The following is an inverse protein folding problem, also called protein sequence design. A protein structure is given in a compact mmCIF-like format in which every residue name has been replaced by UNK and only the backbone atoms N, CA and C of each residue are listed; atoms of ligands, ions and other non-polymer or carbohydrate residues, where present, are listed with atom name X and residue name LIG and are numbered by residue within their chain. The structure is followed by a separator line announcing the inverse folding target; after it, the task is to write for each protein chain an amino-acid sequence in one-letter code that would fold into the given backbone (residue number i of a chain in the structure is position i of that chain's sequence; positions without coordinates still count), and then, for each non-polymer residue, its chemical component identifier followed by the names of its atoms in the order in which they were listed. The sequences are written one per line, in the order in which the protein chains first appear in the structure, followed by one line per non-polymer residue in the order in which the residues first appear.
data_IF_852721409420
#
_entry.id   IF_852721409420
#
_cell.length_a   1.000
_cell.length_b   1.000
_cell.length_c   1.000
_cell.angle_alpha   90.00
_cell.angle_beta   90.00
_cell.angle_gamma   90.00
#
_symmetry.space_group_name_H-M   'P 1'
#
loop_
_entity.id
_entity.type
_entity.pdbx_description
1 polymer ?
#
# COMPACT_ATOMS: atom_id res chain seq x y z
N UNK A 1 2.75 9.23 -30.11
CA UNK A 1 2.63 9.54 -28.39
C UNK A 1 3.53 10.37 -28.17
N UNK A 2 2.92 11.34 -27.53
CA UNK A 2 3.45 12.86 -27.06
C UNK A 2 5.01 12.24 -25.57
N UNK A 3 6.89 12.02 -26.09
CA UNK A 3 7.35 11.81 -24.87
C UNK A 3 7.50 12.68 -23.69
N UNK A 4 7.22 11.92 -22.56
CA UNK A 4 7.24 12.45 -21.42
C UNK A 4 8.19 13.52 -21.39
N UNK A 5 8.65 14.36 -20.58
CA UNK A 5 9.89 15.25 -20.55
C UNK A 5 10.63 14.72 -19.36
N UNK A 6 11.68 14.56 -19.51
CA UNK A 6 12.83 13.70 -18.74
C UNK A 6 13.20 15.20 -17.57
N UNK A 7 12.31 15.34 -16.76
CA UNK A 7 12.31 16.38 -15.86
C UNK A 7 12.94 16.37 -14.06
N UNK A 8 13.13 15.22 -13.28
CA UNK A 8 13.74 14.90 -12.34
C UNK A 8 14.68 14.38 -12.23
N UNK A 9 15.28 14.86 -11.22
CA UNK A 9 16.86 14.34 -10.67
C UNK A 9 16.55 13.90 -9.19
N UNK A 10 18.04 12.90 -8.94
CA UNK A 10 18.08 12.00 -7.90
C UNK A 10 17.06 12.67 -6.14
N UNK A 11 16.96 13.54 -5.84
CA UNK A 11 16.43 14.25 -4.78
C UNK A 11 14.91 14.65 -4.89
N UNK A 12 14.50 14.45 -6.22
CA UNK A 12 12.98 14.70 -6.57
C UNK A 12 12.38 13.23 -6.50
N UNK A 13 12.89 12.68 -7.14
CA UNK A 13 12.98 10.86 -7.70
C UNK A 13 12.61 10.50 -5.70
N UNK A 14 13.43 10.45 -4.84
CA UNK A 14 13.60 10.20 -3.65
C UNK A 14 12.39 10.58 -2.88
N UNK A 15 12.15 11.87 -3.24
CA UNK A 15 10.96 12.57 -2.42
C UNK A 15 9.66 11.80 -2.93
N UNK A 16 9.95 11.54 -4.20
CA UNK A 16 8.11 11.18 -4.75
C UNK A 16 8.19 9.34 -4.24
N UNK A 17 9.26 8.78 -4.30
CA UNK A 17 9.01 7.41 -3.54
C UNK A 17 8.74 7.35 -2.27
N UNK A 18 9.61 8.29 -1.32
CA UNK A 18 9.09 8.97 0.11
C UNK A 18 7.36 8.79 -0.03
N UNK A 19 6.77 10.07 -0.67
CA UNK A 19 5.39 10.67 -0.81
C UNK A 19 4.63 9.21 -0.99
N UNK A 20 5.11 8.55 -1.86
CA UNK A 20 3.85 7.38 -2.42
C UNK A 20 3.88 6.54 -1.72
N UNK A 21 5.21 5.93 -0.81
CA UNK A 21 5.62 4.22 0.00
C UNK A 21 4.35 5.01 1.54
N UNK A 22 4.88 6.37 2.00
CA UNK A 22 4.30 6.92 3.03
C UNK A 22 3.04 7.40 2.83
N UNK A 23 2.03 6.18 3.04
CA UNK A 23 0.55 6.46 3.02
C UNK A 23 -0.35 6.36 4.96
N UNK A 24 -1.86 5.57 4.83
CA UNK A 24 -1.94 5.60 5.66
C UNK A 24 -1.41 4.46 6.60
N UNK A 25 -1.19 3.59 5.89
CA UNK A 25 -0.45 2.38 6.79
C UNK A 25 0.02 2.45 8.04
N UNK A 26 1.00 2.76 8.29
CA UNK A 26 1.73 3.54 9.37
C UNK A 26 1.29 3.78 10.51
N UNK A 27 -0.16 4.86 9.96
CA UNK A 27 -1.04 5.42 11.18
C UNK A 27 -1.95 3.83 11.62
N UNK A 28 -2.54 3.14 10.85
CA UNK A 28 -3.60 2.17 10.57
C UNK A 28 -3.31 0.85 10.99
N UNK A 29 -1.78 0.68 11.14
CA UNK A 29 -1.31 -0.67 11.33
C UNK A 29 -0.58 -1.16 12.93
N UNK A 30 -0.42 0.00 13.55
CA UNK A 30 0.43 0.15 14.27
C UNK A 30 0.32 -0.64 15.63
N UNK A 31 -1.17 -1.33 15.81
CA UNK A 31 -1.74 -1.80 16.89
C UNK A 31 -1.61 -3.14 16.45
N UNK A 32 -1.90 -3.51 14.94
CA UNK A 32 -2.13 -4.95 14.85
C UNK A 32 -1.09 -5.66 14.57
N UNK A 33 0.20 -4.83 14.46
CA UNK A 33 1.78 -5.15 14.82
C UNK A 33 1.88 -5.64 16.34
N UNK A 34 1.48 -4.92 17.16
CA UNK A 34 1.92 -4.95 18.22
C UNK A 34 1.30 -6.28 18.61
N UNK A 35 -0.13 -6.26 18.56
CA UNK A 35 -0.99 -7.53 18.67
C UNK A 35 -0.85 -8.88 18.71
N UNK A 36 0.10 -8.90 16.94
CA UNK A 36 0.78 -9.99 16.50
C UNK A 36 1.53 -10.59 16.96
N UNK A 37 2.72 -9.22 17.45
CA UNK A 37 4.13 -9.55 18.32
C UNK A 37 3.77 -10.31 19.66
N UNK A 38 2.55 -10.50 20.38
CA UNK A 38 2.10 -10.93 21.44
C UNK A 38 2.61 -9.41 22.72
N UNK A 39 2.17 -8.36 22.34
CA UNK A 39 2.31 -7.02 22.95
C UNK A 39 4.06 -6.84 23.08
N UNK A 40 4.69 -7.49 22.34
CA UNK A 40 6.12 -7.21 22.75
C UNK A 40 6.75 -5.93 21.71
N UNK A 41 6.84 -4.84 22.09
CA UNK A 41 7.80 -3.58 21.41
C UNK A 41 8.58 -3.92 21.02
N UNK A 42 9.97 -5.14 21.34
CA UNK A 42 11.09 -5.52 20.43
C UNK A 42 10.54 -5.98 19.43
N UNK A 43 9.40 -7.34 19.02
CA UNK A 43 9.25 -8.12 18.38
C UNK A 43 8.74 -7.29 17.60
N UNK A 44 7.64 -6.54 17.63
CA UNK A 44 6.75 -5.45 17.01
C UNK A 44 8.13 -4.56 16.09
N UNK A 45 9.23 -4.10 16.40
CA UNK A 45 9.97 -2.96 15.67
C UNK A 45 11.11 -4.32 14.92
N UNK A 46 10.96 -5.39 15.72
CA UNK A 46 11.61 -6.81 14.31
C UNK A 46 11.17 -6.82 13.23
N UNK A 47 9.66 -6.81 13.23
CA UNK A 47 8.17 -6.98 12.42
C UNK A 47 8.66 -5.93 11.49
N UNK A 48 8.77 -4.61 11.92
CA UNK A 48 8.31 -3.52 10.86
C UNK A 48 10.05 -3.58 10.24
N UNK A 49 11.36 -3.71 10.84
CA UNK A 49 12.45 -3.86 10.43
C UNK A 49 12.50 -5.00 9.35
N UNK A 50 11.75 -6.15 9.56
CA UNK A 50 12.28 -7.03 8.45
C UNK A 50 11.22 -6.77 7.43
N UNK A 51 9.99 -5.87 7.51
CA UNK A 51 8.70 -5.90 6.51
C UNK A 51 10.11 -4.61 5.53
N UNK A 52 10.38 -3.52 6.31
CA UNK A 52 10.75 -2.82 5.64
C UNK A 52 12.16 -3.67 4.78
N UNK A 53 12.76 -4.12 5.23
CA UNK A 53 14.10 -5.03 4.68
C UNK A 53 13.58 -5.42 3.42
N UNK A 54 12.76 -6.37 3.46
CA UNK A 54 11.67 -7.29 2.39
C UNK A 54 11.59 -5.72 1.30
N UNK A 55 11.14 -4.68 1.40
CA UNK A 55 10.59 -3.70 0.61
C UNK A 55 11.39 -3.46 0.19
N UNK A 56 13.10 -2.79 0.68
CA UNK A 56 14.09 -2.46 0.41
C UNK A 56 14.69 -3.16 -0.77
N UNK A 57 14.86 -5.00 -0.39
CA UNK A 57 15.25 -5.31 -1.46
C UNK A 57 14.82 -5.55 -2.49
N UNK A 58 13.12 -5.76 -2.49
CA UNK A 58 12.45 -5.53 -2.82
C UNK A 58 12.37 -4.83 -4.47
N UNK A 59 12.17 -3.74 -3.71
CA UNK A 59 12.03 -2.52 -4.66
C UNK A 59 13.73 -2.03 -5.43
N UNK A 60 15.00 -2.75 -4.93
CA UNK A 60 16.02 -2.57 -5.90
C UNK A 60 16.15 -3.54 -6.77
N UNK A 61 15.57 -4.83 -6.46
CA UNK A 61 15.36 -6.04 -8.02
C UNK A 61 14.46 -5.66 -8.78
N UNK A 62 13.48 -4.86 -8.33
CA UNK A 62 12.41 -3.99 -9.35
C UNK A 62 13.40 -2.96 -10.08
N UNK A 63 13.68 -2.01 -9.38
CA UNK A 63 14.82 -0.79 -10.09
C UNK A 63 15.49 -1.98 -11.45
N UNK A 64 16.20 -3.04 -11.29
CA UNK A 64 16.71 -3.12 -12.36
C UNK A 64 15.88 -3.52 -13.38
N UNK A 65 14.64 -4.22 -13.16
CA UNK A 65 13.49 -4.24 -14.61
C UNK A 65 13.20 -3.09 -15.07
N UNK A 66 12.63 -1.96 -13.99
CA UNK A 66 12.15 -0.76 -14.59
C UNK A 66 13.43 -0.05 -15.31
N UNK A 67 13.83 -0.37 -15.19
CA UNK A 67 15.19 0.28 -15.72
C UNK A 67 15.99 0.00 -17.28
N UNK A 68 15.07 -0.88 -17.41
CA UNK A 68 15.09 -1.89 -19.18
C UNK A 68 13.65 -1.93 -19.81
N UNK A 69 12.50 -1.57 -19.09
CA UNK A 69 11.91 -1.78 -19.59
C UNK A 69 10.43 0.08 -18.94
N UNK A 70 11.02 0.72 -20.16
CA UNK A 70 10.53 1.96 -20.18
C UNK A 70 8.63 2.49 -19.92
N UNK A 71 8.10 1.68 -19.79
CA UNK A 71 6.48 1.26 -19.85
C UNK A 71 6.02 1.83 -19.00
N UNK A 72 4.95 2.52 -19.14
CA UNK A 72 4.13 3.33 -17.76
C UNK A 72 3.00 2.43 -16.84
N UNK A 73 2.86 0.90 -17.25
CA UNK A 73 1.77 0.20 -16.46
C UNK A 73 2.51 -0.66 -15.44
N UNK A 74 4.11 -0.42 -15.49
CA UNK A 74 4.67 -1.09 -13.91
C UNK A 74 4.91 -2.66 -13.91
N UNK A 75 3.84 -3.15 -12.89
CA UNK A 75 4.05 -4.81 -13.23
C UNK A 75 3.37 -5.51 -14.30
N UNK A 76 2.73 -4.89 -15.13
CA UNK A 76 1.55 -5.48 -16.12
C UNK A 76 2.80 -5.54 -16.98
N UNK A 77 3.34 -4.24 -17.66
CA UNK A 77 4.59 -4.31 -18.35
C UNK A 77 5.57 -5.67 -18.43
N UNK A 78 6.20 -5.35 -16.84
CA UNK A 78 6.87 -6.61 -16.54
C UNK A 78 6.81 -7.86 -16.70
N UNK A 79 4.93 -8.17 -16.56
CA UNK A 79 5.17 -9.68 -16.90
C UNK A 79 4.52 -9.88 -17.85
N UNK A 80 4.46 -8.78 -18.94
CA UNK A 80 4.04 -9.31 -20.43
C UNK A 80 5.78 -9.30 -21.02
N UNK A 81 7.10 -8.59 -20.49
CA UNK A 81 7.69 -8.72 -21.13
C UNK A 81 8.68 -9.89 -20.69
N UNK A 82 7.94 -10.82 -19.72
CA UNK A 82 8.85 -11.64 -18.91
C UNK A 82 8.50 -13.09 -19.21
N UNK A 83 6.90 -12.94 -19.73
CA UNK A 83 6.12 -14.22 -19.91
C UNK A 83 5.23 -14.08 -20.62
N UNK A 84 5.02 -12.82 -21.55
CA UNK A 84 4.23 -12.70 -22.72
C UNK A 84 2.68 -12.14 -22.45
N UNK A 85 2.08 -11.92 -23.20
CA UNK A 85 0.86 -11.10 -23.17
C UNK A 85 0.41 -11.70 -22.21
N UNK A 86 -0.37 -13.25 -22.60
CA UNK A 86 -0.87 -14.07 -21.54
C UNK A 86 -0.82 -13.35 -20.16
N UNK A 87 0.31 -13.53 -19.35
CA UNK A 87 0.51 -13.44 -17.94
C UNK A 87 0.36 -12.09 -18.03
N UNK A 88 1.04 -10.67 -18.37
CA UNK A 88 0.79 -9.59 -18.36
C UNK A 88 -1.19 -9.11 -17.98
N UNK A 89 -2.10 -9.89 -18.66
CA UNK A 89 -3.58 -9.94 -18.68
C UNK A 89 -3.64 -10.65 -17.71
N UNK A 90 -3.13 -11.67 -16.84
CA UNK A 90 -3.93 -12.12 -15.71
C UNK A 90 -3.51 -11.16 -14.26
N UNK A 91 -1.93 -10.84 -14.47
CA UNK A 91 -1.45 -10.11 -13.66
C UNK A 91 -2.60 -8.43 -13.81
N UNK A 92 -2.98 -7.96 -14.84
CA UNK A 92 -3.53 -7.11 -15.25
C UNK A 92 -5.37 -7.34 -14.16
N UNK A 93 -5.52 -8.25 -15.02
CA UNK A 93 -6.80 -8.64 -14.54
C UNK A 93 -6.94 -8.92 -13.02
N UNK A 94 -6.18 -9.39 -12.09
CA UNK A 94 -5.20 -9.31 -10.63
C UNK A 94 -5.63 -8.44 -9.95
N UNK A 95 -5.04 -7.38 -10.75
CA UNK A 95 -4.89 -5.91 -10.21
C UNK A 95 -6.10 -5.18 -10.20
N UNK A 96 -6.43 -5.24 -10.98
CA UNK A 96 -8.05 -4.65 -11.43
C UNK A 96 -9.21 -5.14 -10.32
N UNK A 97 -9.58 -6.52 -10.20
CA UNK A 97 -10.29 -7.20 -10.00
C UNK A 97 -10.72 -7.28 -8.31
N UNK A 98 -9.09 -7.37 -7.83
CA UNK A 98 -8.36 -7.65 -6.51
C UNK A 98 -7.81 -6.81 -5.74
N UNK A 99 -6.59 -6.48 -6.45
CA UNK A 99 -5.38 -5.79 -5.67
C UNK A 99 -6.14 -4.15 -5.53
N UNK A 100 -6.42 -3.12 -6.52
CA UNK A 100 -6.79 -1.51 -6.05
C UNK A 100 -8.35 -1.92 -5.46
N UNK A 101 -9.18 -2.69 -6.04
CA UNK A 101 -10.58 -2.06 -5.41
C UNK A 101 -10.86 -2.84 -3.45
N UNK A 102 -9.91 -3.87 -3.33
CA UNK A 102 -9.89 -3.79 -1.97
C UNK A 102 -9.06 -2.98 -1.46
N UNK A 103 -7.72 -2.90 -1.61
CA UNK A 103 -7.54 -1.74 -1.01
C UNK A 103 -7.86 -0.44 -0.82
N UNK A 104 -8.53 -0.13 -1.55
CA UNK A 104 -9.58 1.17 -2.48
C UNK A 104 -10.67 1.30 -1.11
N UNK A 105 -11.33 -0.04 -1.16
CA UNK A 105 -12.59 -0.19 -0.09
C UNK A 105 -12.16 -0.13 1.49
N UNK A 106 -10.55 -0.96 1.88
CA UNK A 106 -10.42 -0.54 3.40
C UNK A 106 -9.77 0.73 3.37
N UNK A 107 -8.89 1.79 2.68
CA UNK A 107 -8.79 2.96 2.54
C UNK A 107 -9.81 4.18 2.61
N UNK A 108 -10.94 3.72 1.92
CA UNK A 108 -12.20 4.49 2.12
C UNK A 108 -12.75 4.15 3.57
N UNK A 109 -12.68 3.03 4.27
CA UNK A 109 -13.60 2.83 5.67
C UNK A 109 -12.47 3.55 6.62
N UNK A 110 -10.70 3.13 6.86
CA UNK A 110 -9.75 3.92 7.70
C UNK A 110 -9.60 5.54 7.19
N UNK A 111 -10.05 6.31 6.20
CA UNK A 111 -10.20 8.06 6.42
C UNK A 111 -11.66 7.93 7.17
N UNK A 112 -12.63 7.55 6.70
CA UNK A 112 -13.73 7.09 7.34
C UNK A 112 -13.95 7.11 8.87
N UNK A 113 -13.54 6.35 9.43
CA UNK A 113 -13.16 5.94 11.01
C UNK A 113 -12.52 7.66 11.51
N UNK A 114 -11.29 7.73 10.43
CA UNK A 114 -10.81 8.77 11.43
C UNK A 114 -11.65 10.18 11.32
N UNK A 115 -12.71 10.20 10.55
CA UNK A 115 -12.92 11.13 10.01
C UNK A 115 -14.50 11.18 11.51
N UNK A 116 -15.53 10.06 11.28
CA UNK A 116 -16.20 9.77 12.33
C UNK A 116 -15.87 10.28 13.87
N UNK A 117 -14.97 10.02 14.17
CA UNK A 117 -14.55 9.77 15.27
C UNK A 117 -14.18 11.47 15.56
N UNK A 118 -13.69 12.00 14.75
CA UNK A 118 -13.29 13.68 14.66
C UNK A 118 -14.76 14.40 14.84
N UNK A 119 -15.76 13.79 14.48
CA UNK A 119 -17.11 14.36 13.90
C UNK A 119 -17.84 13.87 15.63
N UNK A 120 -17.39 13.28 16.48
CA UNK A 120 -18.58 12.44 17.15
C UNK A 120 -19.54 11.78 16.40
N UNK A 121 -19.45 11.17 15.25
CA UNK A 121 -20.66 10.41 14.52
C UNK A 121 -19.91 9.17 14.11
N UNK A 122 -19.98 8.33 14.94
CA UNK A 122 -19.35 6.82 14.80
C UNK A 122 -20.11 5.93 14.16
N UNK A 123 -21.32 5.67 13.99
CA UNK A 123 -22.37 5.11 13.53
C UNK A 123 -22.41 5.66 11.97
N UNK A 124 -21.92 6.91 11.90
CA UNK A 124 -21.70 6.84 10.21
C UNK A 124 -20.69 7.16 9.48
N UNK A 125 -19.81 5.88 9.90
CA UNK A 125 -18.61 5.06 9.53
C UNK A 125 -18.58 4.67 7.48
N UNK A 126 -19.79 3.99 7.47
CA UNK A 126 -20.37 3.57 6.38
C UNK A 126 -20.66 4.88 5.35
N UNK A 127 -21.23 5.48 6.06
CA UNK A 127 -21.66 6.51 4.99
C UNK A 127 -20.68 7.25 4.52
N UNK A 128 -19.85 7.87 5.66
CA UNK A 128 -18.88 8.36 5.18
C UNK A 128 -17.79 8.00 4.02
N UNK A 129 -17.51 6.72 4.45
CA UNK A 129 -16.65 5.67 3.39
C UNK A 129 -17.67 5.91 1.79
N UNK A 130 -18.89 6.18 2.06
CA UNK A 130 -19.33 5.59 0.42
C UNK A 130 -19.44 7.04 0.21
N UNK A 131 -19.72 8.27 0.80
CA UNK A 131 -19.05 9.70 0.30
C UNK A 131 -17.98 9.60 -0.25
N UNK A 132 -16.97 9.45 0.57
CA UNK A 132 -15.25 9.38 0.05
C UNK A 132 -15.44 8.53 -1.49
N UNK A 133 -15.73 7.41 -1.21
CA UNK A 133 -15.54 6.23 -2.63
C UNK A 133 -16.01 6.83 -3.61
N UNK A 134 -17.50 7.38 -3.77
CA UNK A 134 -18.24 8.42 -5.16
C UNK A 134 -17.53 10.07 -5.12
N UNK A 135 -17.31 10.53 -4.52
CA UNK A 135 -16.70 11.95 -4.48
C UNK A 135 -15.05 11.59 -4.93
N UNK A 136 -13.89 10.82 -4.67
CA UNK A 136 -12.76 10.53 -5.23
C UNK A 136 -13.10 9.98 -6.72
N UNK A 137 -14.00 8.97 -7.27
CA UNK A 137 -14.04 8.32 -8.15
C UNK A 137 -14.48 9.41 -9.19
N UNK A 138 -15.66 10.16 -8.75
CA UNK A 138 -15.95 11.73 -9.62
C UNK A 138 -14.83 12.66 -9.55
N UNK A 139 -14.22 12.87 -8.70
CA UNK A 139 -13.10 13.87 -8.95
C UNK A 139 -12.42 13.35 -10.00
N UNK A 140 -12.02 11.83 -10.10
CA UNK A 140 -10.58 11.62 -11.26
C UNK A 140 -11.67 11.25 -12.21
N UNK A 141 -12.99 11.29 -12.60
CA UNK A 141 -13.91 11.05 -13.55
C UNK A 141 -13.54 12.58 -14.46
N UNK A 142 -14.04 13.28 -13.49
CA UNK A 142 -14.28 14.61 -14.12
C UNK A 142 -12.90 16.00 -14.08
N UNK A 143 -11.95 15.79 -13.04
CA UNK A 143 -10.80 16.68 -12.88
C UNK A 143 -9.97 15.86 -12.49
N UNK A 144 -8.61 15.00 -13.46
CA UNK A 144 -7.87 14.40 -13.25
C UNK A 144 -6.71 15.41 -12.89
N UNK A 145 -6.53 16.68 -13.27
CA UNK A 145 -5.69 17.60 -12.82
C UNK A 145 -5.82 18.23 -11.18
N UNK A 146 -6.84 18.65 -10.48
CA UNK A 146 -7.06 18.59 -9.17
C UNK A 146 -6.97 17.35 -8.53
N UNK A 147 -6.96 16.14 -9.13
CA UNK A 147 -6.96 14.94 -8.53
C UNK A 147 -5.38 14.85 -8.11
N UNK A 148 -4.97 14.54 -9.22
CA UNK A 148 -3.39 15.04 -9.20
C UNK A 148 -2.60 16.22 -8.09
N UNK A 149 -2.93 17.46 -8.33
CA UNK A 149 -2.68 18.19 -7.25
C UNK A 149 -2.91 17.83 -6.35
N UNK A 150 -3.72 17.49 -5.65
CA UNK A 150 -4.59 16.76 -4.31
C UNK A 150 -3.47 16.03 -3.96
N UNK A 151 -3.06 14.89 -4.76
CA UNK A 151 -2.12 14.10 -4.38
C UNK A 151 -0.75 14.26 -3.68
N UNK A 152 -0.26 15.24 -4.84
CA UNK A 152 0.97 16.24 -4.53
C UNK A 152 0.69 17.07 -2.92
N UNK A 153 -0.01 17.58 -2.84
CA UNK A 153 -0.47 18.24 -1.38
C UNK A 153 -0.52 17.67 -0.10
N UNK A 154 -1.51 16.41 -0.20
CA UNK A 154 -1.40 15.20 0.72
C UNK A 154 -0.31 14.47 1.05
N UNK A 155 0.86 14.66 -0.10
CA UNK A 155 2.27 13.66 0.31
C UNK A 155 2.67 14.93 1.01
N UNK A 156 2.65 16.12 0.62
CA UNK A 156 3.39 16.93 1.91
C UNK A 156 2.75 17.25 3.10
N UNK A 157 1.88 17.23 3.56
CA UNK A 157 1.18 17.17 4.44
C UNK A 157 1.04 15.89 5.94
N UNK A 158 1.44 14.73 4.91
CA UNK A 158 1.10 13.34 5.81
C UNK A 158 2.69 13.10 6.33
N UNK A 159 3.77 13.84 6.01
CA UNK A 159 4.94 13.82 6.73
C UNK A 159 5.02 14.43 7.85
N UNK A 160 3.94 15.85 8.18
CA UNK A 160 3.84 16.20 9.75
C UNK A 160 3.35 15.65 10.58
N UNK A 161 1.87 14.54 10.49
CA UNK A 161 2.13 14.23 11.93
C UNK A 161 2.85 12.80 12.27
N UNK A 162 4.08 12.18 11.27
CA UNK A 162 5.13 11.03 11.69
C UNK A 162 5.56 12.08 12.11
N UNK A 163 6.50 13.09 11.36
CA UNK A 163 7.63 13.63 12.48
C UNK A 163 7.61 14.33 13.84
N UNK A 164 5.95 14.51 13.86
CA UNK A 164 5.28 15.12 15.15
C UNK A 164 5.83 14.43 16.00
N UNK A 165 4.92 13.52 15.68
CA UNK A 165 4.91 11.87 16.64
C UNK A 165 5.88 11.79 17.01
N UNK A 166 6.77 10.85 16.10
CA UNK A 166 8.53 10.65 15.91
C UNK A 166 9.15 10.94 16.81
N UNK A 167 9.56 13.12 16.86
CA UNK A 167 10.16 13.45 17.57
C UNK A 167 9.46 13.62 18.71
N UNK A 168 8.74 14.21 19.35
CA UNK A 168 8.08 14.30 20.40
C UNK A 168 7.97 13.30 21.28
N UNK A 169 7.32 11.95 20.67
CA UNK A 169 7.63 11.31 21.00
C UNK A 169 8.40 10.54 21.87
N UNK A 170 9.48 10.61 21.23
CA UNK A 170 11.18 9.59 21.39
C UNK A 170 11.63 10.77 22.52
N UNK A 171 11.21 12.04 22.56
CA UNK A 171 12.32 13.23 23.47
C UNK A 171 11.65 12.71 24.70
N UNK A 172 10.10 12.79 24.91
CA UNK A 172 9.59 12.74 26.05
C UNK A 172 9.53 10.93 26.79
N UNK A 173 9.28 9.74 25.80
CA UNK A 173 9.79 8.48 26.28
C UNK A 173 10.84 8.35 26.90
N UNK A 174 12.19 9.00 26.34
CA UNK A 174 13.47 8.97 26.81
C UNK A 174 13.35 9.67 27.78
N UNK A 175 13.17 11.02 28.18
CA UNK A 175 13.15 11.90 29.45
C UNK A 175 12.45 11.07 30.52
N UNK A 176 11.28 10.24 30.26
CA UNK A 176 10.54 9.87 31.20
C UNK A 176 10.53 8.25 31.72
N UNK A 177 11.48 7.58 30.78
CA UNK A 177 11.40 6.51 31.14
C UNK A 177 11.01 5.45 30.51
N UNK A 178 9.64 5.87 29.71
CA UNK A 178 8.48 4.89 29.11
C UNK A 178 8.95 4.34 27.98
N UNK A 179 9.80 4.72 27.08
CA UNK A 179 10.19 3.83 26.09
C UNK A 179 11.18 2.84 26.63
N UNK A 180 11.56 2.96 27.51
CA UNK A 180 12.38 1.78 28.03
C UNK A 180 11.59 0.85 28.63
N UNK A 181 10.49 1.14 29.40
CA UNK A 181 9.33 0.26 30.29
C UNK A 181 8.63 -0.25 28.76
N UNK A 182 8.47 0.33 27.40
CA UNK A 182 7.80 -0.35 26.62
C UNK A 182 8.61 -1.49 26.27
N UNK A 183 10.15 -1.24 26.19
CA UNK A 183 10.72 -2.46 25.72
C UNK A 183 11.05 -3.81 26.69
N UNK A 184 10.60 -3.85 28.02
CA UNK A 184 10.61 -4.40 29.08
C UNK A 184 9.26 -5.04 29.19
N UNK A 185 8.48 -4.13 29.07
CA UNK A 185 7.44 -4.98 29.50
C UNK A 185 6.51 -5.51 28.40
N UNK A 186 5.81 -6.17 28.14
CA UNK A 186 5.18 -6.52 27.18
C UNK A 186 3.51 -6.77 27.51
N UNK A 187 2.31 -6.26 26.84
CA UNK A 187 1.33 -6.68 27.00
C UNK A 187 0.72 -7.51 27.85
N UNK A 188 0.09 -7.32 28.87
CA UNK A 188 -0.49 -8.83 29.10
C UNK A 188 -2.14 -9.55 28.60
N UNK A 189 -2.44 -8.01 28.07
CA UNK A 189 -4.04 -8.63 27.30
C UNK A 189 -3.79 -9.69 26.24
N UNK A 190 -2.63 -9.84 25.72
CA UNK A 190 -2.39 -10.58 24.56
C UNK A 190 -2.05 -12.06 24.96
N UNK A 191 -2.66 -12.75 25.03
CA UNK A 191 -2.31 -14.22 25.59
C UNK A 191 -1.11 -15.02 24.56
N UNK A 192 -1.67 -15.02 23.45
CA UNK A 192 -0.48 -15.41 21.79
C UNK A 192 -0.97 -14.38 20.94
N UNK A 193 0.11 -14.14 20.52
CA UNK A 193 0.01 -13.07 19.21
C UNK A 193 0.28 -14.59 17.76
N UNK A 194 0.15 -13.56 16.69
CA UNK A 194 0.04 -14.71 15.34
C UNK A 194 1.66 -14.66 15.23
N UNK A 195 2.62 -14.27 15.86
CA UNK A 195 3.67 -14.56 15.80
C UNK A 195 4.39 -13.07 14.74
N UNK A 196 6.07 -13.44 14.83
CA UNK A 196 6.94 -12.75 13.62
C UNK A 196 6.72 -12.25 12.40
N UNK A 197 5.94 -13.83 11.95
CA UNK A 197 5.73 -13.69 10.69
C UNK A 197 4.33 -12.80 9.80
N UNK A 198 3.11 -12.95 11.18
CA UNK A 198 1.77 -12.70 11.26
C UNK A 198 2.22 -11.00 11.40
N UNK A 199 2.74 -10.57 12.23
CA UNK A 199 3.08 -9.29 12.17
C UNK A 199 4.15 -8.57 11.04
N UNK A 200 4.82 -9.01 10.31
CA UNK A 200 5.55 -8.61 9.54
C UNK A 200 4.56 -8.54 8.14
N UNK A 201 3.59 -9.48 8.21
CA UNK A 201 2.61 -9.00 6.94
C UNK A 201 1.86 -7.99 7.11
N UNK A 202 1.49 -7.95 8.81
CA UNK A 202 0.90 -6.47 9.01
C UNK A 202 1.61 -5.08 8.29
N UNK A 203 2.75 -5.19 8.26
CA UNK A 203 3.85 -4.27 7.83
C UNK A 203 4.09 -3.86 6.77
N UNK A 204 3.65 -4.92 5.68
CA UNK A 204 3.76 -5.29 4.38
C UNK A 204 2.44 -3.91 3.68
N UNK A 205 1.51 -3.84 4.42
CA UNK A 205 0.41 -2.78 3.96
C UNK A 205 0.90 -1.74 3.86
N UNK A 206 1.57 -1.24 5.11
CA UNK A 206 2.34 0.34 5.71
C UNK A 206 3.34 0.25 4.36
N UNK A 207 4.25 -0.46 4.20
CA UNK A 207 5.41 -0.30 2.93
C UNK A 207 4.84 -0.35 1.71
N UNK A 208 3.77 -0.46 1.46
CA UNK A 208 3.08 -1.00 0.30
C UNK A 208 3.05 0.18 -0.76
N UNK A 209 3.67 0.58 -2.23
CA UNK A 209 3.31 1.48 -3.08
C UNK A 209 4.34 1.90 -3.79
N UNK A 210 5.66 1.51 -3.54
CA UNK A 210 6.51 1.67 -3.68
C UNK A 210 6.82 1.23 -5.27
N UNK A 211 6.04 -0.05 -5.65
CA UNK A 211 6.16 -0.40 -6.94
C UNK A 211 5.80 0.63 -7.85
N UNK A 212 4.65 1.44 -7.63
CA UNK A 212 3.92 2.56 -8.36
C UNK A 212 5.48 3.63 -8.53
N UNK A 213 6.32 3.50 -7.57
CA UNK A 213 7.50 4.64 -8.07
C UNK A 213 8.49 3.76 -8.80
N UNK A 214 8.23 2.90 -9.30
CA UNK A 214 8.76 2.26 -10.84
C UNK A 214 8.32 3.04 -11.96
N UNK A 215 6.74 3.46 -12.03
CA UNK A 215 6.46 4.41 -13.00
C UNK A 215 7.05 5.24 -13.45
N UNK A 216 7.47 6.30 -12.48
CA UNK A 216 8.38 7.44 -12.75
C UNK A 216 9.53 7.54 -13.74
N UNK A 217 9.86 6.37 -14.15
CA UNK A 217 10.96 6.05 -14.86
C UNK A 217 11.15 7.13 -16.38
N UNK A 218 9.93 6.64 -16.74
CA UNK A 218 9.76 7.59 -18.06
C UNK A 218 10.24 9.47 -17.87
N UNK A 219 10.16 9.57 -16.53
CA UNK A 219 10.03 11.04 -16.24
C UNK A 219 11.15 11.26 -15.58
N UNK A 220 12.40 10.41 -15.23
CA UNK A 220 13.83 10.40 -14.72
C UNK A 220 15.24 11.37 -16.12
N UNK A 221 15.57 11.94 -14.98
CA UNK A 221 16.95 11.96 -15.78
C UNK A 221 17.88 11.30 -15.25
N UNK A 222 18.52 10.67 -16.51
CA UNK A 222 19.46 9.57 -16.02
C UNK A 222 18.51 8.56 -15.27
N UNK A 223 17.75 8.22 -16.09
CA UNK A 223 16.83 6.90 -15.34
C UNK A 223 17.43 5.73 -14.71
N UNK A 224 18.23 5.42 -15.49
CA UNK A 224 19.14 4.01 -15.21
C UNK A 224 20.25 4.22 -13.93
N UNK A 225 20.41 5.21 -13.69
CA UNK A 225 21.02 5.25 -12.26
C UNK A 225 20.11 6.19 -11.07
N UNK A 226 19.65 6.56 -11.43
CA UNK A 226 18.21 7.59 -10.81
C UNK A 226 17.61 6.94 -9.90
N UNK A 227 16.79 5.72 -10.93
CA UNK A 227 15.71 5.07 -10.04
C UNK A 227 16.19 4.21 -9.41
N UNK A 228 17.00 3.45 -9.55
CA UNK A 228 17.91 2.63 -8.39
C UNK A 228 18.03 3.10 -6.93
N UNK A 229 18.77 4.44 -7.07
CA UNK A 229 19.07 5.35 -5.99
C UNK A 229 17.77 6.09 -5.24
N UNK A 230 17.14 6.36 -6.43
CA UNK A 230 15.69 6.95 -5.58
C UNK A 230 14.85 5.90 -4.58
N UNK A 231 14.92 4.61 -5.26
CA UNK A 231 14.26 3.17 -5.12
C UNK A 231 15.31 3.17 -3.42
N UNK A 232 16.03 2.75 -3.59
CA UNK A 232 16.96 2.65 -1.96
C UNK A 232 16.98 3.59 -1.26
N UNK A 233 17.25 4.78 -1.18
CA UNK A 233 17.22 5.41 -0.81
C UNK A 233 15.98 6.14 0.02
N UNK A 234 14.83 6.05 -1.02
CA UNK A 234 13.74 6.57 -0.78
C UNK A 234 13.17 5.53 0.62
N UNK A 235 12.75 4.08 0.05
CA UNK A 235 12.52 2.80 0.87
C UNK A 235 13.48 2.91 2.09
N UNK A 236 14.26 3.17 1.96
CA UNK A 236 14.88 2.97 3.44
C UNK A 236 14.84 3.96 4.07
N UNK A 237 14.38 5.54 3.73
CA UNK A 237 14.05 6.30 4.82
C UNK A 237 12.81 6.10 5.22
N UNK A 238 11.90 5.51 4.09
CA UNK A 238 10.26 4.89 5.24
C UNK A 238 10.48 4.47 6.07
N UNK A 239 11.90 3.31 6.00
CA UNK A 239 11.84 2.45 7.46
C UNK A 239 12.24 3.07 8.24
N UNK A 240 13.29 3.50 8.12
CA UNK A 240 13.49 4.66 9.34
C UNK A 240 12.50 5.70 9.97
N UNK A 241 11.70 6.40 9.07
CA UNK A 241 10.49 7.50 9.47
C UNK A 241 9.89 6.27 10.39
N UNK A 242 9.27 5.09 10.07
CA UNK A 242 8.22 4.50 10.19
C UNK A 242 9.11 3.69 11.90
N UNK A 243 10.08 3.58 11.81
CA UNK A 243 10.61 2.79 12.70
C UNK A 243 10.52 4.04 14.09
N UNK A 244 11.18 5.17 13.48
CA UNK A 244 11.49 6.35 14.54
C UNK A 244 9.73 6.47 15.19
N UNK A 245 8.51 6.34 13.95
CA UNK A 245 7.20 7.14 14.55
C UNK A 245 6.75 5.91 15.27
N UNK A 246 7.04 4.54 15.62
CA UNK A 246 6.45 3.80 16.37
C UNK A 246 7.33 3.67 17.92
N UNK A 247 8.54 4.12 17.71
CA UNK A 247 9.25 4.21 18.97
C UNK A 247 8.62 5.45 19.71
N UNK A 248 8.31 6.38 18.99
CA UNK A 248 7.64 8.21 19.18
C UNK A 248 6.42 7.31 20.21
N UNK A 249 5.54 6.69 19.51
CA UNK A 249 3.57 6.50 20.03
C UNK A 249 4.50 5.47 21.50
N UNK A 250 5.51 4.70 21.42
CA UNK A 250 5.35 3.72 22.67
C UNK A 250 6.37 4.34 23.75
N UNK A 251 6.79 5.28 23.75
CA UNK A 251 7.65 6.26 24.00
C UNK A 251 6.36 7.06 25.30
N UNK A 252 5.44 7.18 24.45
CA UNK A 252 4.29 8.20 25.72
C UNK A 252 3.39 6.96 26.18
N UNK A 253 2.62 6.03 25.46
CA UNK A 253 2.14 5.02 25.53
C UNK A 253 2.80 3.80 25.59
N UNK A 254 2.10 3.11 26.63
CA UNK A 254 2.20 1.67 27.14
C UNK A 254 1.78 0.61 25.92
N UNK A 255 2.31 -0.42 26.40
CA UNK A 255 2.19 -1.46 25.39
C UNK A 255 0.62 -1.69 25.35
N UNK A 256 0.06 -1.89 26.60
CA UNK A 256 -1.37 -1.72 26.79
C UNK A 256 -2.47 -0.79 26.27
N UNK A 257 -1.80 0.64 26.47
CA UNK A 257 -2.78 1.43 25.89
C UNK A 257 -2.48 1.70 24.45
N UNK A 258 -1.73 1.44 24.15
CA UNK A 258 -1.44 1.25 22.34
C UNK A 258 -2.54 0.48 21.87
N UNK A 259 -2.61 -1.13 22.52
CA UNK A 259 -3.61 -1.97 22.16
C UNK A 259 -5.01 -1.31 22.35
N UNK A 260 -5.13 -0.61 23.48
CA UNK A 260 -6.67 -0.69 23.95
C UNK A 260 -7.05 0.58 22.91
N UNK A 261 -6.23 1.54 22.58
CA UNK A 261 -6.23 2.64 21.75
C UNK A 261 -6.51 2.77 20.03
N UNK A 262 -6.39 1.13 19.63
CA UNK A 262 -5.87 0.72 18.32
C UNK A 262 -5.27 1.77 17.56
N UNK A 263 -6.04 2.16 16.20
CA UNK A 263 -6.06 3.03 15.68
C UNK A 263 -5.52 4.99 16.17
N UNK A 264 -6.46 5.20 17.43
CA UNK A 264 -6.23 6.06 17.65
C UNK A 264 -5.12 6.53 18.62
N UNK A 265 -4.42 5.44 18.66
CA UNK A 265 -2.88 5.87 19.47
C UNK A 265 -2.09 6.96 19.53
N UNK A 266 -1.63 7.30 17.95
CA UNK A 266 -1.32 8.67 17.20
C UNK A 266 -1.68 9.93 18.11
N UNK A 267 -2.99 9.78 17.84
CA UNK A 267 -3.84 11.07 18.22
C UNK A 267 -3.69 10.95 20.14
N UNK A 268 -3.79 10.10 20.54
CA UNK A 268 -3.83 9.82 21.84
C UNK A 268 -2.16 10.16 22.65
N UNK A 269 -1.29 10.17 21.96
CA UNK A 269 0.17 10.51 22.22
C UNK A 269 0.08 12.29 21.66
N UNK A 270 -0.31 12.67 20.87
CA UNK A 270 -0.45 14.14 20.54
C UNK A 270 -1.39 14.82 21.36
N UNK A 271 -2.25 14.23 21.35
CA UNK A 271 -3.21 14.95 23.10
C UNK A 271 -2.84 14.93 24.45
N UNK A 272 -1.82 14.28 24.90
CA UNK A 272 -1.55 14.28 25.97
C UNK A 272 -0.55 14.97 26.15
N UNK A 273 0.28 15.14 25.12
CA UNK A 273 1.53 16.27 24.88
C UNK A 273 1.01 17.42 24.95
N UNK A 274 0.07 17.73 23.90
CA UNK A 274 -0.32 19.58 23.41
C UNK A 274 -2.26 20.11 23.31
N UNK A 275 -2.74 18.77 23.97
CA UNK A 275 -3.93 18.85 24.48
C UNK A 275 -4.74 18.37 23.67
N UNK A 276 -6.31 18.50 23.64
CA UNK A 276 -7.05 17.96 23.01
C UNK A 276 -7.43 18.64 21.61
N UNK A 277 -6.31 20.15 21.40
CA UNK A 277 -6.44 20.79 20.28
C UNK A 277 -5.32 20.20 19.26
N UNK A 278 -3.99 19.49 20.13
CA UNK A 278 -2.90 19.06 19.29
C UNK A 278 -3.54 17.86 18.49
N UNK A 279 -4.55 16.71 19.55
CA UNK A 279 -5.03 15.99 18.97
C UNK A 279 -6.03 16.24 18.12
N UNK A 280 -6.66 17.04 17.83
CA UNK A 280 -7.69 17.32 16.89
C UNK A 280 -6.83 17.60 15.64
N UNK A 281 -5.58 18.60 15.02
CA UNK A 281 -4.99 18.66 14.26
C UNK A 281 -4.37 17.77 13.71
N UNK A 282 -3.65 16.71 14.43
CA UNK A 282 -3.57 15.52 13.93
C UNK A 282 -4.27 14.54 13.16
N UNK A 283 -5.03 14.19 13.95
CA UNK A 283 -6.56 13.69 13.25
C UNK A 283 -6.82 14.40 11.87
N UNK A 284 -6.94 15.29 11.89
CA UNK A 284 -7.23 15.87 10.21
C UNK A 284 -5.54 15.93 9.23
N UNK A 285 -4.61 15.96 9.63
CA UNK A 285 -3.37 15.50 8.93
C UNK A 285 -3.32 13.97 8.69
N UNK A 286 -3.78 13.79 9.93
CA UNK A 286 -3.94 11.47 9.14
C UNK A 286 -4.96 11.85 8.63
N UNK A 287 -6.24 12.26 8.58
CA UNK A 287 -7.27 12.07 7.64
C UNK A 287 -6.83 12.57 5.85
N UNK A 288 -6.19 13.72 6.33
CA UNK A 288 -5.79 14.62 4.47
C UNK A 288 -4.97 13.18 4.09
N UNK A 289 -3.95 12.50 4.82
CA UNK A 289 -2.48 11.72 4.80
C UNK A 289 -3.74 10.11 3.87
N UNK A 290 -4.75 10.10 4.59
CA UNK A 290 -5.59 8.45 4.60
C UNK A 290 -6.42 9.04 2.89
N UNK A 291 -6.47 9.94 2.88
CA UNK A 291 -7.43 10.55 1.25
C UNK A 291 -6.66 10.62 0.81
N UNK A 292 -5.43 10.73 0.75
CA UNK A 292 -4.10 11.27 -0.34
C UNK A 292 -4.03 9.47 -0.91
N UNK A 293 -3.69 8.79 -0.31
CA UNK A 293 -3.21 7.49 -0.04
C UNK A 293 -4.97 6.67 -1.00
N UNK A 294 -5.76 6.95 -0.83
CA UNK A 294 -7.10 6.67 -1.61
C UNK A 294 -7.48 7.30 -2.98
N UNK A 295 -7.48 8.50 -2.64
CA UNK A 295 -6.95 8.91 -4.56
C UNK A 295 -6.02 8.53 -4.78
N UNK A 296 -5.07 8.41 -4.80
CA UNK A 296 -3.83 7.64 -5.60
C UNK A 296 -4.11 6.12 -5.90
N UNK A 297 -4.70 5.40 -4.97
CA UNK A 297 -5.78 3.72 -5.34
C UNK A 297 -6.26 3.57 -6.20
N UNK A 298 -7.51 5.34 -6.34
CA UNK A 298 -8.18 5.47 -7.19
C UNK A 298 -8.13 5.54 -8.13
N UNK A 299 -6.65 6.45 -8.48
CA UNK A 299 -6.24 6.75 -10.22
C UNK A 299 -5.75 5.29 -10.77
N UNK A 300 -4.90 4.54 -9.77
CA UNK A 300 -4.73 3.03 -10.57
C UNK A 300 -5.81 2.41 -10.72
N UNK A 301 -7.17 2.19 -9.74
CA UNK A 301 -8.55 1.64 -10.12
C UNK A 301 -8.87 2.22 -11.12
N UNK A 302 -9.16 3.34 -11.51
CA UNK A 302 -9.67 3.89 -12.54
C UNK A 302 -9.09 3.66 -13.92
N UNK A 303 -7.50 3.16 -13.83
CA UNK A 303 -6.75 2.57 -15.36
C UNK A 303 -7.11 1.16 -15.09
N UNK A 304 -7.03 0.23 -14.57
CA UNK A 304 -7.19 -0.61 -14.66
C UNK A 304 -7.69 -1.88 -15.82
N UNK A 305 -9.04 -1.77 -15.96
CA UNK A 305 -9.77 -1.87 -17.52
C UNK A 305 -9.40 -1.23 -18.90
N UNK A 306 -9.37 -0.10 -18.30
CA UNK A 306 -8.68 0.72 -19.08
C UNK A 306 -7.19 -0.38 -19.80
N UNK A 307 -6.27 -0.52 -19.13
CA UNK A 307 -4.92 -0.87 -19.21
C UNK A 307 -5.36 -2.16 -20.16
N UNK A 308 -5.93 -3.11 -19.41
CA UNK A 308 -6.32 -4.32 -20.43
C UNK A 308 -7.26 -4.11 -22.18
N UNK A 309 -8.01 -3.55 -21.63
CA UNK A 309 -9.03 -3.14 -22.86
C UNK A 309 -7.67 -2.26 -24.19
N UNK A 310 -6.64 -1.35 -23.57
CA UNK A 310 -5.72 -0.44 -24.50
C UNK A 310 -4.76 -1.76 -25.58
N UNK A 311 -4.88 -3.07 -24.93
CA UNK A 311 -4.12 -4.02 -25.69
C UNK A 311 -4.89 -4.91 -26.42
N UNK A 312 -6.58 -4.60 -26.57
CA UNK A 312 -7.21 -5.22 -27.58
C UNK A 312 -8.02 -6.88 -26.44
N UNK A 313 -7.77 -6.68 -25.36
CA UNK A 313 -8.22 -8.09 -24.51
C UNK A 313 -9.46 -7.33 -23.42
N UNK A 314 -9.40 -8.44 -22.69
CA UNK A 314 -10.78 -8.34 -21.57
C UNK A 314 -12.27 -8.10 -22.68
N UNK A 315 -13.30 -8.09 -21.47
CA UNK A 315 -14.22 -7.92 -22.25
C UNK A 315 -14.56 -6.64 -22.89
N UNK A 316 -15.50 -5.82 -23.64
CA UNK A 316 -15.51 -5.34 -24.50
C UNK A 316 -14.64 -3.71 -24.58
N UNK A 317 -13.45 -4.51 -25.03
CA UNK A 317 -12.39 -3.53 -25.05
C UNK A 317 -12.67 -2.46 -26.06
N UNK A 318 -13.52 -2.13 -26.80
CA UNK A 318 -13.55 -0.81 -27.74
C UNK A 318 -14.00 0.25 -26.38
N UNK A 319 -15.02 -0.37 -25.65
CA UNK A 319 -15.97 -0.02 -24.29
C UNK A 319 -14.81 0.84 -23.59
N UNK A 320 -14.17 -0.53 -22.93
CA UNK A 320 -13.40 0.19 -21.68
C UNK A 320 -11.78 1.17 -22.25
N UNK A 321 -11.37 0.68 -23.56
CA UNK A 321 -10.23 1.71 -24.18
C UNK A 321 -10.61 3.17 -24.52
N UNK A 322 -12.03 3.46 -24.11
CA UNK A 322 -12.18 4.86 -24.73
C UNK A 322 -11.52 6.11 -23.59
N UNK A 323 -10.78 6.97 -24.11
CA UNK A 323 -10.32 7.85 -23.40
C UNK A 323 -11.32 8.64 -23.62
N UNK A 324 -11.87 9.72 -22.72
CA UNK A 324 -12.87 11.00 -22.81
C UNK A 324 -11.70 12.18 -23.89
N UNK A 325 -12.12 13.27 -24.55
CA UNK A 325 -11.61 14.06 -24.86
C UNK A 325 -11.23 14.94 -24.48
N UNK A 326 -12.73 15.53 -23.66
CA UNK A 326 -12.54 16.72 -22.91
C UNK A 326 -11.86 16.84 -21.33
N UNK A 327 -11.98 15.33 -20.75
CA UNK A 327 -11.14 15.22 -19.41
C UNK A 327 -9.83 14.40 -19.49
N UNK A 328 -9.41 13.87 -20.55
CA UNK A 328 -8.10 13.23 -20.77
C UNK A 328 -8.58 11.90 -19.40
N UNK A 329 -9.50 11.71 -19.54
CA UNK A 329 -9.61 10.14 -18.65
C UNK A 329 -10.37 9.31 -19.03
N UNK A 330 -10.33 8.22 -17.89
CA UNK A 330 -10.44 6.63 -18.47
C UNK A 330 -12.19 6.79 -18.15
N UNK A 331 -13.05 7.26 -18.50
CA UNK A 331 -13.86 7.43 -17.48
C UNK A 331 -15.07 5.67 -17.48
N UNK A 332 -15.11 4.87 -18.80
CA UNK A 332 -16.09 3.92 -18.39
C UNK A 332 -15.05 2.65 -17.28
N UNK A 333 -13.89 2.84 -17.96
CA UNK A 333 -12.57 1.93 -16.77
C UNK A 333 -12.93 2.41 -14.94
N UNK A 334 -13.11 3.48 -14.59
CA UNK A 334 -12.85 4.05 -13.52
C UNK A 334 -14.64 3.52 -12.78
N UNK A 335 -16.01 3.95 -14.06
CA UNK A 335 -16.97 3.32 -13.13
C UNK A 335 -16.66 2.50 -12.73
N UNK A 336 -15.94 1.46 -13.32
CA UNK A 336 -16.05 -0.36 -13.25
C UNK A 336 -15.13 -0.49 -11.82
N UNK A 337 -14.29 0.34 -11.73
CA UNK A 337 -13.23 0.37 -10.52
C UNK A 337 -13.86 0.80 -9.67
N UNK A 338 -15.31 1.97 -9.55
CA UNK A 338 -16.04 2.36 -8.48
C UNK A 338 -16.87 0.90 -8.09
N UNK A 339 -17.43 0.46 -8.96
CA UNK A 339 -18.81 -1.02 -8.92
C UNK A 339 -17.31 -1.88 -7.70
N UNK A 340 -16.50 -2.26 -8.65
CA UNK A 340 -15.62 -3.14 -7.87
C UNK A 340 -15.24 -2.65 -6.07
N UNK A 341 -14.90 -1.58 -6.02
CA UNK A 341 -14.26 -0.78 -5.02
C UNK A 341 -15.62 -1.10 -4.03
N UNK A 342 -16.69 -0.94 -4.27
CA UNK A 342 -18.03 -0.70 -3.54
C UNK A 342 -18.69 -2.05 -3.58
N UNK A 343 -18.25 -3.09 -4.27
CA UNK A 343 -18.53 -4.61 -3.67
C UNK A 343 -17.20 -4.99 -2.89
N UNK A 344 -16.40 -4.55 -2.50
CA UNK A 344 -15.41 -5.23 -1.97
C UNK A 344 -15.59 -4.65 -0.54
N UNK A 345 -16.26 -2.77 -1.24
CA UNK A 345 -16.50 -2.30 0.87
C UNK A 345 -17.79 -2.84 1.18
N UNK A 346 -18.65 -3.65 0.52
CA UNK A 346 -19.43 -4.01 1.33
C UNK A 346 -19.20 -5.55 1.69
N UNK A 347 -18.20 -6.32 1.25
CA UNK A 347 -17.42 -7.33 1.33
C UNK A 347 -16.53 -6.89 3.09
N UNK A 348 -16.14 -5.62 2.68
CA UNK A 348 -15.20 -5.05 4.86
C UNK A 348 -16.64 -4.96 5.50
N UNK A 349 -17.63 -4.48 5.25
CA UNK A 349 -18.20 -4.12 6.13
C UNK A 349 -19.00 -5.34 6.31
N UNK A 350 -18.81 -6.38 5.49
CA UNK A 350 -19.54 -7.78 6.27
C UNK A 350 -18.86 -8.70 7.34
N UNK A 351 -17.34 -8.38 7.49
CA UNK A 351 -16.76 -8.65 8.56
C UNK A 351 -16.88 -7.85 9.82
N UNK A 352 -17.34 -6.82 9.15
CA UNK A 352 -17.77 -6.26 10.93
C UNK A 352 -19.50 -6.53 11.31
N UNK A 353 -20.12 -6.82 10.28
CA UNK A 353 -21.31 -7.44 10.31
C UNK A 353 -21.65 -8.99 10.48
N UNK A 354 -20.40 -9.96 10.86
CA UNK A 354 -20.30 -11.03 11.30
C UNK A 354 -20.69 -12.09 9.98
N UNK A 355 -20.82 -11.49 8.86
CA UNK A 355 -21.31 -12.57 8.00
C UNK A 355 -20.42 -13.56 7.70
N UNK A 356 -19.47 -13.65 7.81
CA UNK A 356 -18.31 -14.71 7.24
C UNK A 356 -17.85 -15.68 8.79
N UNK A 357 -18.18 -15.23 10.16
CA UNK A 357 -17.87 -16.22 11.04
C UNK A 357 -16.78 -15.84 11.32
N UNK A 358 -15.46 -15.59 10.98
CA UNK A 358 -14.14 -15.01 10.89
C UNK A 358 -13.94 -13.95 9.94
N UNK A 359 -12.71 -13.12 10.83
CA UNK A 359 -12.06 -11.66 9.93
C UNK A 359 -11.80 -12.32 8.63
N UNK A 360 -11.78 -11.69 7.30
CA UNK A 360 -11.28 -11.64 5.97
C UNK A 360 -10.65 -10.51 5.93
N UNK A 361 -9.21 -10.28 5.97
CA UNK A 361 -8.40 -9.17 6.18
C UNK A 361 -7.68 -9.07 5.10
N UNK A 362 -8.93 -8.46 4.16
CA UNK A 362 -8.87 -7.63 2.35
C UNK A 362 -7.72 -6.85 2.33
N UNK A 363 -7.13 -6.13 3.63
CA UNK A 363 -5.92 -5.50 3.54
C UNK A 363 -4.72 -5.81 3.54
N UNK A 364 -4.24 -6.73 3.84
CA UNK A 364 -3.16 -7.89 3.69
C UNK A 364 -2.55 -9.22 2.88
N UNK A 365 -4.11 -9.88 2.76
CA UNK A 365 -4.08 -10.89 1.61
C UNK A 365 -3.69 -10.43 0.69
N UNK A 366 -4.38 -9.46 -0.64
CA UNK A 366 -3.93 -9.28 -1.64
C UNK A 366 -2.75 -8.88 -2.00
N UNK A 367 -2.06 -8.24 -0.67
CA UNK A 367 -0.71 -8.12 -1.10
C UNK A 367 0.31 -9.21 -1.04
N UNK A 368 -0.07 -9.96 -0.23
CA UNK A 368 0.86 -11.29 0.15
C UNK A 368 0.73 -12.12 -1.43
N UNK A 369 -0.73 -11.78 -2.02
CA UNK A 369 -0.73 -12.45 -2.95
C UNK A 369 0.26 -12.26 -4.29
N UNK A 370 0.23 -10.12 -4.39
CA UNK A 370 1.36 -9.87 -5.14
C UNK A 370 3.00 -10.33 -4.87
N UNK A 371 3.32 -10.67 -3.42
CA UNK A 371 4.66 -11.32 -3.57
C UNK A 371 5.27 -12.67 -3.84
N UNK A 372 3.62 -13.64 -3.93
CA UNK A 372 3.50 -14.90 -5.33
C UNK A 372 4.16 -14.45 -6.25
N UNK A 373 3.84 -13.35 -7.20
CA UNK A 373 3.91 -13.04 -8.75
C UNK A 373 4.84 -12.74 -8.03
N UNK A 374 5.51 -11.70 -7.70
CA UNK A 374 6.94 -11.14 -7.66
C UNK A 374 8.12 -12.19 -7.68
N UNK A 375 8.06 -13.16 -6.84
CA UNK A 375 9.11 -14.35 -6.93
C UNK A 375 9.32 -15.02 -8.39
N UNK A 376 8.25 -14.48 -9.48
CA UNK A 376 8.37 -15.44 -10.59
C UNK A 376 8.97 -13.91 -11.74
N UNK A 377 8.98 -12.95 -11.21
CA UNK A 377 10.26 -11.89 -12.02
C UNK A 377 11.34 -12.23 -10.86
N UNK A 378 11.84 -12.57 -10.43
CA UNK A 378 12.63 -12.58 -9.94
C UNK A 378 13.55 -13.80 -10.25
N UNK A 379 12.70 -14.56 -10.71
CA UNK A 379 13.46 -16.09 -10.99
C UNK A 379 13.93 -15.42 -12.34
N UNK A 380 13.00 -14.34 -13.00
CA UNK A 380 13.66 -14.40 -14.56
C UNK A 380 14.55 -13.69 -14.56
N UNK A 381 14.90 -12.17 -13.33
CA UNK A 381 15.98 -11.47 -13.57
C UNK A 381 17.10 -12.44 -13.72
N UNK A 382 17.45 -13.60 -11.93
CA UNK A 382 18.41 -14.28 -12.35
C UNK A 382 18.96 -14.89 -13.81
N UNK A 383 17.60 -15.82 -14.45
CA UNK A 383 17.61 -16.00 -16.05
C UNK A 383 18.34 -15.18 -17.10
N UNK A 384 17.63 -13.92 -17.02
CA UNK A 384 17.74 -13.43 -18.80
C UNK A 384 18.78 -12.35 -18.23
N UNK A 385 19.16 -11.18 -16.88
CA UNK A 385 19.65 -10.40 -16.60
C UNK A 385 21.47 -10.35 -16.77
N UNK A 386 22.06 -10.98 -17.81
CA UNK A 386 23.42 -11.48 -17.41
C UNK A 386 24.70 -10.49 -17.13
N UNK A 387 24.04 -9.68 -17.67
CA UNK A 387 25.03 -8.35 -17.58
C UNK A 387 24.97 -7.89 -16.41
N UNK A 388 24.13 -8.25 -15.35
CA UNK A 388 24.29 -7.87 -14.22
C UNK A 388 25.51 -8.32 -13.11
N UNK A 389 26.10 -7.78 -12.13
CA UNK A 389 27.26 -7.77 -11.00
C UNK A 389 26.55 -9.10 -10.38
N UNK A 390 27.06 -10.30 -9.88
CA UNK A 390 26.14 -11.52 -8.85
C UNK A 390 25.16 -10.62 -7.84
N UNK A 391 25.99 -9.49 -7.08
CA UNK A 391 24.76 -9.20 -5.91
C UNK A 391 23.54 -8.60 -6.52
N UNK A 392 23.53 -8.33 -7.72
CA UNK A 392 22.04 -7.58 -8.16
C UNK A 392 21.60 -8.94 -8.91
N UNK A 393 22.29 -9.37 -9.48
CA UNK A 393 21.54 -11.01 -10.31
C UNK A 393 20.88 -12.02 -9.65
N UNK A 394 21.88 -12.55 -8.51
CA UNK A 394 21.34 -13.46 -7.50
C UNK A 394 20.88 -13.60 -6.15
N UNK A 395 22.19 -12.45 -5.79
CA UNK A 395 21.95 -12.49 -4.22
C UNK A 395 20.87 -11.48 -3.74
N UNK A 396 20.57 -10.07 -4.77
CA UNK A 396 19.06 -9.61 -3.77
C UNK A 396 18.04 -10.14 -4.56
N UNK A 397 17.56 -10.89 -5.83
CA UNK A 397 16.59 -11.85 -5.97
C UNK A 397 16.33 -12.94 -4.65
N UNK A 398 17.32 -13.60 -4.63
CA UNK A 398 16.92 -14.69 -3.81
C UNK A 398 16.51 -14.54 -2.33
N UNK A 399 17.23 -13.26 -1.62
CA UNK A 399 16.94 -12.72 -0.63
C UNK A 399 15.52 -12.27 -0.53
N UNK A 400 14.81 -11.30 -1.62
CA UNK A 400 13.50 -10.90 -1.93
C UNK A 400 12.57 -11.71 -2.09
N UNK A 401 13.09 -12.82 -3.00
CA UNK A 401 12.20 -14.57 -2.56
C UNK A 401 12.27 -15.02 -1.04
N UNK A 402 12.80 -15.05 -0.39
CA UNK A 402 12.94 -15.75 0.97
C UNK A 402 12.33 -14.60 1.58
N UNK A 403 12.51 -13.57 1.48
CA UNK A 403 11.41 -12.57 2.01
C UNK A 403 9.76 -12.66 1.45
N UNK A 404 9.79 -12.53 0.06
CA UNK A 404 8.17 -13.02 -0.24
C UNK A 404 7.75 -14.24 0.28
N UNK A 405 8.52 -15.18 0.56
CA UNK A 405 8.47 -16.39 0.96
C UNK A 405 7.52 -16.43 2.31
N UNK A 406 8.33 -15.30 3.69
CA UNK A 406 8.50 -15.08 4.89
C UNK A 406 6.66 -14.68 4.85
N UNK A 407 6.44 -13.09 4.12
CA UNK A 407 5.38 -12.61 3.72
C UNK A 407 4.08 -13.72 3.65
N UNK A 408 4.26 -14.22 2.75
CA UNK A 408 3.26 -15.22 1.96
C UNK A 408 3.18 -16.59 3.40
N UNK A 409 4.35 -16.55 4.03
CA UNK A 409 3.91 -17.63 5.37
C UNK A 409 3.17 -17.08 6.65
N UNK A 410 3.29 -15.99 6.62
CA UNK A 410 2.38 -14.98 7.53
C UNK A 410 1.10 -14.68 7.22
N UNK A 411 0.81 -14.68 6.01
CA UNK A 411 -0.66 -14.74 5.05
C UNK A 411 -0.84 -16.13 5.32
N UNK A 412 -0.89 -17.23 5.43
CA UNK A 412 -1.40 -18.70 5.95
C UNK A 412 -1.53 -18.82 6.81
N UNK A 413 -1.11 -17.98 7.90
CA UNK A 413 -1.24 -18.37 9.09
C UNK A 413 -2.50 -17.85 9.45
N UNK A 414 -2.69 -16.46 8.83
CA UNK A 414 -4.41 -15.50 8.96
C UNK A 414 -5.87 -16.65 8.79
N UNK A 415 -6.71 -16.11 9.63
CA UNK A 415 -8.10 -16.45 9.28
C UNK A 415 -8.86 -16.64 8.11
N UNK A 416 -9.32 -17.22 7.50
CA UNK A 416 -9.88 -17.16 6.03
C UNK A 416 -9.12 -16.94 5.27
N UNK A 417 -7.43 -17.24 5.00
CA UNK A 417 -6.87 -17.33 3.95
C UNK A 417 -7.17 -18.17 2.99
N UNK A 418 -7.78 -19.22 2.95
CA UNK A 418 -8.02 -20.85 2.02
C UNK A 418 -9.36 -19.80 1.38
N UNK A 419 -9.87 -19.49 1.83
CA UNK A 419 -10.88 -18.73 1.49
C UNK A 419 -11.17 -17.90 0.12
N UNK A 420 -10.31 -16.83 0.98
CA UNK A 420 -9.41 -15.36 -0.17
C UNK A 420 -8.72 -16.34 -1.41
N UNK A 421 -8.23 -17.10 -1.01
CA UNK A 421 -7.05 -17.83 -2.04
C UNK A 421 -7.85 -18.22 -3.10
N UNK A 422 -9.13 -19.45 -2.25
CA UNK A 422 -10.22 -19.60 -3.52
C UNK A 422 -10.88 -18.52 -4.34
N UNK A 423 -11.34 -17.45 -3.59
CA UNK A 423 -12.07 -16.18 -4.27
C UNK A 423 -11.00 -16.14 -5.60
N UNK A 424 -10.01 -15.87 -4.91
CA UNK A 424 -8.96 -15.21 -5.89
C UNK A 424 -8.67 -15.93 -7.15
N UNK A 425 -8.46 -17.37 -7.14
CA UNK A 425 -8.28 -18.31 -8.17
C UNK A 425 -9.78 -18.35 -8.74
N UNK A 426 -11.22 -18.01 -8.14
CA UNK A 426 -12.35 -18.24 -8.74
C UNK A 426 -12.09 -16.73 -9.55
N UNK A 427 -11.94 -15.58 -9.40
CA UNK A 427 -12.05 -14.62 -9.72
C UNK A 427 -11.04 -14.02 -11.02
N UNK A 428 -9.63 -14.77 -11.19
CA UNK A 428 -8.83 -15.48 -12.24
C UNK A 428 -9.06 -16.28 -13.73
N UNK A 429 -9.66 -17.69 -12.92
CA UNK A 429 -10.58 -17.98 -13.77
C UNK A 429 -11.80 -17.77 -14.45
N UNK A 430 -12.24 -16.84 -13.84
CA UNK A 430 -13.39 -15.63 -14.52
C UNK A 430 -13.06 -14.89 -15.55
N UNK A 431 -12.22 -14.59 -15.45
CA UNK A 431 -11.30 -13.50 -16.78
C UNK A 431 -10.62 -14.22 -17.80
N UNK A 432 -10.61 -16.02 -17.78
CA UNK A 432 -10.21 -16.77 -18.84
C UNK A 432 -10.78 -16.37 -20.20
N UNK A 433 -12.36 -16.70 -19.98
CA UNK A 433 -12.71 -16.43 -21.27
C UNK A 433 -12.60 -15.06 -21.81
N UNK A 434 -12.18 -14.07 -21.34
CA UNK A 434 -12.14 -12.46 -21.63
C UNK A 434 -10.21 -12.26 -22.22
N UNK A 435 -9.65 -13.26 -22.31
CA UNK A 435 -8.25 -13.28 -22.75
C UNK A 435 -8.11 -13.26 -24.25
N UNK A 436 -8.91 -13.32 -25.17
CA UNK A 436 -8.99 -12.93 -26.88
C UNK A 436 -8.52 -12.45 -27.19
N UNK A 437 -7.47 -11.86 -27.54
CA UNK A 437 -7.09 -10.78 -28.66
C UNK A 437 -8.53 -10.81 -29.92
N UNK A 438 -8.75 -9.25 -29.87
CA UNK A 438 -9.65 -9.54 -30.81
C UNK A 438 -8.62 -9.06 -31.91
N UNK A 439 -9.18 -10.24 -32.87
CA UNK A 439 -8.64 -9.92 -34.04
C UNK A 439 -8.77 -8.52 -34.94
N UNK A 440 -8.14 -7.65 -35.41
CA UNK A 440 -8.48 -6.29 -35.47
C UNK A 440 -8.80 -6.57 -37.54
#
# INVERSE_FOLDING_TARGET
MQELQKKYGIWTATAMVIGIVIGSGVFFKADDVLAASGGSLPIALLAWLIGGAIMVVTAFVFSKIATRIEKVNGLVDYFEEAYGWRAGYLVAWFMTFIYYPTLVAVLAWVSANYTAGLLGFEHGVWLISSIYLVFFFLLNCYSPVLAGKWQVSATVIKLIPLALVAVVGLITGLSNGQTISSFTNAAKTVSSGGGLAVATLATAFAYEGWIIATSINAELKDAKRTLPKALFFGSTAVVIIYMLYYLGISGVLSNEEILAAGNDAPVHVISLIFGRLGGTLLTVFVIISCLGTLNGLIMGSSRGMFSIASRGLGPKADFFGVVDPKTNSTKNSAILGFVLSACWLLVWYGNFAGWFGKFMDISELPIAFLYVIYISLYVWVMKTFSDLGPISRFVAPVLAGVGSLYIIWGAIQKDMFLHFFVLTLVILIAGLPFMRLKTR
#
